data_IF_603131669145
#
_entry.id   IF_603131669145
#
_cell.length_a   1.000
_cell.length_b   1.000
_cell.length_c   1.000
_cell.angle_alpha   90.00
_cell.angle_beta   90.00
_cell.angle_gamma   90.00
#
_symmetry.space_group_name_H-M   'P 1'
#
loop_
_entity.id
_entity.type
_entity.pdbx_description
1 polymer ?
#
# COMPACT_ATOMS: atom_id res chain seq x y z
N UNK A 1 -17.39 -2.95 -77.10
CA UNK A 1 -17.59 -3.47 -77.84
C UNK A 1 -16.76 -4.51 -78.10
N UNK A 2 -16.97 -5.84 -77.60
CA UNK A 2 -17.64 -7.08 -77.92
C UNK A 2 -17.96 -7.96 -79.39
N UNK A 3 -17.36 -8.65 -78.97
CA UNK A 3 -17.26 -10.18 -79.90
C UNK A 3 -17.07 -11.34 -79.08
N UNK A 4 -18.00 -12.21 -78.56
CA UNK A 4 -18.45 -13.28 -79.75
C UNK A 4 -17.73 -14.40 -78.90
N UNK A 5 -18.45 -15.09 -78.51
CA UNK A 5 -18.76 -16.70 -77.84
C UNK A 5 -19.22 -17.73 -79.13
N UNK A 6 -18.77 -18.88 -79.31
CA UNK A 6 -19.05 -20.31 -79.05
C UNK A 6 -18.14 -21.23 -77.97
N UNK A 7 -18.77 -21.41 -76.92
CA UNK A 7 -19.65 -23.12 -76.75
C UNK A 7 -20.01 -23.91 -77.16
N UNK A 8 -19.97 -25.71 -76.79
CA UNK A 8 -20.42 -26.00 -76.10
C UNK A 8 -20.49 -27.29 -75.70
N UNK A 9 -20.05 -28.70 -74.95
CA UNK A 9 -21.31 -28.62 -73.57
C UNK A 9 -20.27 -29.79 -72.82
N UNK A 10 -20.13 -30.46 -71.75
CA UNK A 10 -21.44 -30.30 -70.87
C UNK A 10 -20.90 -30.93 -69.08
N UNK A 11 -21.36 -31.48 -68.09
CA UNK A 11 -22.59 -32.03 -67.61
C UNK A 11 -22.76 -32.41 -66.37
N UNK A 12 -24.10 -32.06 -65.92
CA UNK A 12 -24.99 -32.82 -65.16
C UNK A 12 -24.66 -33.88 -64.06
N UNK A 13 -25.14 -33.86 -62.53
CA UNK A 13 -26.57 -33.20 -62.14
C UNK A 13 -26.58 -33.20 -60.39
N UNK A 14 -27.37 -32.86 -59.87
CA UNK A 14 -27.93 -32.48 -58.72
C UNK A 14 -29.19 -33.41 -58.11
N UNK A 15 -29.65 -32.93 -57.16
CA UNK A 15 -29.44 -32.86 -55.51
C UNK A 15 -30.48 -33.85 -54.39
N UNK A 16 -30.67 -33.43 -53.91
CA UNK A 16 -30.26 -32.38 -52.65
C UNK A 16 -30.22 -33.18 -50.86
N UNK A 17 -30.55 -32.80 -49.77
CA UNK A 17 -30.68 -32.60 -48.27
C UNK A 17 -31.80 -33.54 -47.81
N UNK A 18 -31.66 -33.80 -46.56
CA UNK A 18 -31.20 -33.89 -45.47
C UNK A 18 -30.85 -35.12 -44.28
N UNK A 19 -31.44 -34.70 -42.64
CA UNK A 19 -30.72 -35.32 -41.79
C UNK A 19 -29.36 -36.16 -40.72
N UNK A 20 -29.93 -36.16 -39.61
CA UNK A 20 -28.62 -37.10 -38.97
C UNK A 20 -29.82 -38.05 -37.85
N UNK A 21 -28.93 -39.10 -36.76
CA UNK A 21 -28.80 -38.38 -35.30
C UNK A 21 -27.70 -39.93 -35.36
N UNK A 22 -27.72 -39.14 -33.88
CA UNK A 22 -26.78 -40.62 -32.99
C UNK A 22 -25.18 -40.99 -33.09
N UNK A 23 -24.56 -40.15 -32.17
CA UNK A 23 -23.53 -40.80 -31.16
C UNK A 23 -23.01 -42.14 -31.36
N UNK A 24 -21.58 -42.21 -31.57
CA UNK A 24 -20.03 -43.42 -31.76
C UNK A 24 -19.07 -42.56 -30.14
N UNK A 25 -18.99 -43.37 -29.67
CA UNK A 25 -18.47 -42.87 -28.14
C UNK A 25 -16.94 -42.67 -28.00
N UNK A 26 -16.37 -41.49 -27.45
CA UNK A 26 -14.69 -41.38 -27.26
C UNK A 26 -13.68 -42.40 -26.81
N UNK A 27 -13.08 -42.14 -27.29
CA UNK A 27 -11.42 -42.55 -26.97
C UNK A 27 -10.42 -41.71 -27.67
N UNK A 28 -8.59 -40.66 -26.88
CA UNK A 28 -8.41 -41.03 -26.36
C UNK A 28 -7.34 -41.12 -25.07
N UNK A 29 -6.50 -41.85 -24.60
CA UNK A 29 -5.41 -41.47 -23.92
C UNK A 29 -5.49 -40.07 -22.90
N UNK A 30 -5.78 -39.86 -21.64
CA UNK A 30 -4.96 -38.92 -20.94
C UNK A 30 -3.17 -38.80 -20.73
N UNK A 31 -2.84 -37.87 -21.67
CA UNK A 31 -1.60 -37.18 -22.11
C UNK A 31 -1.69 -36.03 -20.60
N UNK A 32 -1.11 -36.32 -19.39
CA UNK A 32 -1.09 -35.11 -18.33
C UNK A 32 -0.26 -33.91 -18.97
N UNK A 33 -1.04 -32.95 -20.20
CA UNK A 33 0.01 -31.57 -20.43
C UNK A 33 -0.06 -30.79 -18.88
N UNK A 34 0.73 -30.73 -18.39
CA UNK A 34 1.02 -29.57 -17.29
C UNK A 34 0.64 -28.16 -18.04
N UNK A 35 -0.59 -27.97 -18.03
CA UNK A 35 -0.52 -26.23 -18.14
C UNK A 35 0.17 -25.65 -17.00
N UNK A 36 0.83 -24.34 -17.60
CA UNK A 36 1.15 -23.73 -16.52
C UNK A 36 0.49 -22.92 -15.88
N UNK A 37 0.23 -22.12 -14.82
CA UNK A 37 -0.57 -21.83 -14.06
C UNK A 37 -0.75 -19.92 -14.65
N UNK A 38 -1.32 -20.15 -15.70
CA UNK A 38 -1.52 -18.37 -15.77
C UNK A 38 -3.21 -17.88 -15.32
N UNK A 39 -2.52 -17.45 -13.71
CA UNK A 39 -3.65 -16.83 -13.51
C UNK A 39 -2.82 -15.37 -12.50
N UNK A 40 -2.18 -15.24 -13.22
CA UNK A 40 -1.77 -13.37 -13.08
C UNK A 40 -1.33 -12.81 -14.05
N UNK A 41 -2.24 -12.98 -15.84
CA UNK A 41 -2.79 -12.12 -16.50
C UNK A 41 -4.20 -11.67 -16.60
N UNK A 42 -5.04 -11.33 -15.55
CA UNK A 42 -5.98 -10.01 -16.39
C UNK A 42 -6.86 -9.28 -15.25
N UNK A 43 -5.48 -8.36 -14.98
CA UNK A 43 -5.46 -7.32 -14.06
C UNK A 43 -5.62 -6.08 -14.93
N UNK A 44 -6.75 -6.36 -15.81
CA UNK A 44 -7.05 -5.10 -16.80
C UNK A 44 -7.54 -3.80 -15.79
N UNK A 45 -7.55 -2.37 -16.57
CA UNK A 45 -7.55 -1.27 -15.67
C UNK A 45 -9.08 -0.79 -15.42
N UNK A 46 -10.03 -2.06 -14.49
CA UNK A 46 -11.08 -1.71 -13.42
C UNK A 46 -10.86 -1.71 -12.69
N UNK A 47 -11.30 0.30 -12.16
CA UNK A 47 -11.41 0.39 -10.89
C UNK A 47 -12.13 0.00 -9.90
N UNK A 48 -12.00 -0.84 -9.49
CA UNK A 48 -12.73 -1.49 -8.24
C UNK A 48 -12.89 -0.46 -7.38
N UNK A 49 -14.56 0.11 -7.09
CA UNK A 49 -14.58 1.18 -6.09
C UNK A 49 -13.83 0.60 -4.95
N UNK A 50 -13.16 1.51 -4.23
CA UNK A 50 -12.42 1.39 -2.80
C UNK A 50 -13.30 0.70 -1.59
N UNK A 51 -14.78 1.05 -1.74
CA UNK A 51 -15.98 0.67 -1.32
C UNK A 51 -15.78 -1.28 -0.93
N UNK A 52 -15.02 -1.60 -1.79
CA UNK A 52 -15.00 -3.30 -1.94
C UNK A 52 -13.76 -3.57 -0.72
N UNK A 53 -12.70 -2.62 -0.78
CA UNK A 53 -11.40 -3.01 -0.80
C UNK A 53 -11.16 -2.86 1.01
N UNK A 54 -11.85 -1.75 1.21
CA UNK A 54 -11.67 -0.99 2.82
C UNK A 54 -11.30 -1.96 3.80
N UNK A 55 -11.68 -3.41 3.85
CA UNK A 55 -11.52 -3.86 5.35
C UNK A 55 -10.53 -4.52 4.99
N UNK A 56 -10.19 -4.97 3.61
CA UNK A 56 -8.67 -5.59 3.49
C UNK A 56 -7.42 -4.58 4.11
N UNK A 57 -7.65 -3.21 3.11
CA UNK A 57 -6.82 -1.66 3.09
C UNK A 57 -6.84 -1.57 4.79
N UNK A 58 -7.75 -0.87 5.95
CA UNK A 58 -7.97 -1.22 6.82
C UNK A 58 -6.98 -2.26 8.02
N UNK A 59 -7.23 -3.58 7.34
CA UNK A 59 -6.52 -4.40 7.88
C UNK A 59 -4.93 -4.70 7.63
N UNK A 60 -4.83 -4.37 6.79
CA UNK A 60 -3.49 -4.01 5.84
C UNK A 60 -2.05 -3.07 6.62
N UNK A 61 -3.19 -1.44 7.35
CA UNK A 61 -2.79 -0.54 7.46
C UNK A 61 -2.28 -0.78 8.98
N UNK A 62 -3.90 -1.25 9.68
CA UNK A 62 -3.26 -1.92 11.26
C UNK A 62 -2.17 -2.66 10.92
N UNK A 63 -2.12 -3.55 10.59
CA UNK A 63 -0.92 -4.93 10.59
C UNK A 63 -0.04 -4.16 10.68
N UNK A 64 0.47 -2.86 9.87
CA UNK A 64 1.55 -2.27 9.26
C UNK A 64 1.80 -1.74 10.79
N UNK A 65 0.69 -0.94 10.70
CA UNK A 65 1.27 -0.24 12.09
C UNK A 65 1.41 -0.83 13.33
N UNK A 66 0.55 -1.89 13.57
CA UNK A 66 1.33 -2.78 14.78
C UNK A 66 2.55 -3.78 14.74
N UNK A 67 3.31 -4.24 13.40
CA UNK A 67 4.49 -4.28 13.55
C UNK A 67 5.47 -3.49 13.57
N UNK A 68 5.47 -2.68 12.60
CA UNK A 68 6.22 -1.73 12.31
C UNK A 68 6.84 -0.40 13.21
N UNK A 69 5.72 -0.33 13.58
CA UNK A 69 5.16 0.99 14.51
C UNK A 69 6.35 0.74 15.80
N UNK A 70 6.26 -0.56 16.55
CA UNK A 70 7.25 -1.06 17.52
C UNK A 70 8.66 -0.87 17.09
N UNK A 71 8.83 -1.17 15.94
CA UNK A 71 10.36 -1.21 15.77
C UNK A 71 10.81 0.19 15.28
N UNK A 72 9.81 1.12 14.64
CA UNK A 72 10.63 2.15 14.76
C UNK A 72 10.65 3.22 16.34
N UNK A 73 9.43 2.89 17.04
CA UNK A 73 9.50 3.76 18.50
C UNK A 73 10.82 3.08 19.33
N UNK A 74 11.04 1.43 18.77
CA UNK A 74 12.05 0.87 19.78
C UNK A 74 13.30 1.61 19.72
N UNK A 75 13.35 2.70 17.75
CA UNK A 75 14.94 3.37 18.16
C UNK A 75 14.76 4.61 19.24
N UNK A 76 14.29 5.64 19.59
CA UNK A 76 13.81 6.21 20.71
C UNK A 76 14.14 5.75 21.89
N UNK A 77 13.43 4.50 22.04
CA UNK A 77 13.57 3.66 23.27
C UNK A 77 15.18 3.86 23.82
N UNK A 78 15.74 3.33 22.30
CA UNK A 78 17.60 3.20 22.69
C UNK A 78 18.13 4.19 23.74
N UNK A 79 17.78 5.15 23.28
CA UNK A 79 18.18 6.90 23.75
C UNK A 79 18.01 7.02 25.32
N UNK A 80 16.73 6.07 26.25
CA UNK A 80 15.79 6.76 27.15
C UNK A 80 15.02 7.65 26.96
N UNK A 81 14.74 7.61 25.50
CA UNK A 81 13.78 9.37 25.37
C UNK A 81 12.57 8.87 26.52
N UNK A 82 11.63 7.72 25.97
CA UNK A 82 10.35 7.34 26.50
C UNK A 82 10.86 5.95 27.78
N UNK A 83 10.78 5.51 28.94
CA UNK A 83 10.70 4.95 29.64
C UNK A 83 9.42 4.29 30.08
N UNK A 84 8.93 3.08 29.83
CA UNK A 84 7.65 2.29 30.33
C UNK A 84 8.01 1.92 31.52
N UNK A 85 6.72 1.97 32.23
CA UNK A 85 6.34 0.91 33.44
C UNK A 85 6.21 -0.19 33.91
N UNK A 86 5.12 -0.62 34.26
CA UNK A 86 4.47 -1.78 34.32
C UNK A 86 3.95 -2.23 32.96
N UNK A 87 4.38 -3.28 32.35
CA UNK A 87 3.75 -3.75 31.42
C UNK A 87 4.58 -3.76 30.35
N UNK A 88 6.03 -3.46 30.12
CA UNK A 88 6.92 -3.19 29.56
C UNK A 88 7.32 -4.72 28.73
N UNK A 89 6.91 -4.76 27.62
CA UNK A 89 7.91 -6.17 26.69
C UNK A 89 9.17 -6.10 26.45
N UNK A 90 9.90 -6.78 27.05
CA UNK A 90 11.20 -6.41 26.38
C UNK A 90 12.10 -7.58 25.59
N UNK A 91 11.75 -7.17 24.15
CA UNK A 91 12.49 -8.26 23.28
C UNK A 91 13.30 -7.85 22.46
N UNK A 92 14.11 -8.45 23.56
CA UNK A 92 15.64 -7.96 23.35
C UNK A 92 16.33 -6.22 23.24
N UNK A 93 16.41 -5.68 22.11
CA UNK A 93 16.65 -4.08 22.11
C UNK A 93 15.56 -3.51 22.55
N UNK A 94 14.28 -4.38 22.18
CA UNK A 94 13.13 -3.51 22.03
C UNK A 94 12.47 -3.23 23.14
N UNK A 95 12.09 -2.32 23.76
CA UNK A 95 11.57 -1.97 25.30
C UNK A 95 10.44 -1.00 24.68
N UNK A 96 9.18 -1.41 24.90
CA UNK A 96 7.86 -0.99 24.33
C UNK A 96 6.75 -1.41 25.04
N UNK A 97 5.50 -0.69 25.29
CA UNK A 97 4.46 -1.13 26.33
C UNK A 97 3.75 -1.83 25.82
N UNK A 98 2.93 -2.98 26.30
CA UNK A 98 1.79 -4.02 25.48
C UNK A 98 0.88 -3.21 24.67
N UNK A 99 0.68 -1.96 25.26
CA UNK A 99 -0.56 -1.08 24.21
C UNK A 99 -0.06 -0.33 23.39
N UNK A 100 1.16 -0.94 23.33
CA UNK A 100 1.84 0.77 22.11
C UNK A 100 1.72 -0.28 20.46
N UNK A 101 1.72 -1.38 20.41
CA UNK A 101 1.55 -2.31 19.08
C UNK A 101 -0.05 -2.17 18.93
N UNK A 102 -1.07 -2.32 20.03
CA UNK A 102 -1.99 -1.68 18.92
C UNK A 102 -2.80 -0.46 18.58
N UNK A 103 -1.90 0.27 19.19
CA UNK A 103 -2.19 1.84 19.39
C UNK A 103 -1.77 2.14 18.16
N UNK A 104 -0.40 1.82 17.91
CA UNK A 104 0.25 2.09 16.32
C UNK A 104 -0.18 1.92 15.29
N UNK A 105 -0.91 0.37 15.70
CA UNK A 105 -1.86 -0.02 14.46
C UNK A 105 -2.99 0.79 14.56
N UNK A 106 -3.74 1.15 15.06
CA UNK A 106 -4.88 2.14 15.53
C UNK A 106 -4.63 3.33 14.61
N UNK A 107 -3.34 4.10 15.12
CA UNK A 107 -2.99 5.59 14.59
C UNK A 107 -2.68 5.37 13.04
N UNK A 108 -1.93 4.00 12.35
CA UNK A 108 -1.58 3.82 10.88
C UNK A 108 -2.82 3.92 10.60
N UNK A 109 -4.17 2.95 10.91
CA UNK A 109 -5.25 2.33 10.33
C UNK A 109 -5.57 4.13 10.50
N UNK A 110 -6.43 5.08 11.39
CA UNK A 110 -6.76 6.16 11.04
C UNK A 110 -6.70 7.11 10.21
N UNK A 111 -5.07 7.11 10.27
CA UNK A 111 -4.17 8.38 9.54
C UNK A 111 -4.32 7.73 7.85
N UNK A 112 -3.88 6.60 7.41
CA UNK A 112 -3.92 5.73 6.15
C UNK A 112 -5.59 5.70 5.75
N UNK A 113 -6.83 5.85 6.28
CA UNK A 113 -7.91 5.31 5.80
C UNK A 113 -7.91 6.90 5.45
N UNK A 114 -8.31 8.36 6.72
CA UNK A 114 -8.38 9.29 6.66
C UNK A 114 -7.66 9.92 5.19
N UNK A 115 -6.72 9.36 4.49
CA UNK A 115 -5.45 10.35 3.88
C UNK A 115 -6.62 9.65 2.18
N UNK A 116 -6.90 8.40 2.45
CA UNK A 116 -7.76 7.55 1.58
C UNK A 116 -8.90 8.31 1.29
N UNK A 117 -9.47 8.53 2.10
CA UNK A 117 -10.68 9.47 2.04
C UNK A 117 -10.34 10.39 1.37
N UNK A 118 -9.49 11.44 1.98
CA UNK A 118 -9.59 12.92 1.33
C UNK A 118 -9.00 12.75 -0.04
N UNK A 119 -7.91 11.48 -0.81
CA UNK A 119 -7.68 11.58 -2.01
C UNK A 119 -8.66 11.45 -2.94
N UNK A 120 -10.08 10.18 -2.27
CA UNK A 120 -11.17 10.13 -2.61
C UNK A 120 -11.84 11.29 -3.37
N UNK A 121 -11.94 12.56 -2.23
CA UNK A 121 -12.69 13.36 -2.33
C UNK A 121 -11.99 15.22 -2.95
N UNK A 122 -10.18 15.13 -3.20
CA UNK A 122 -10.12 16.05 -3.35
C UNK A 122 -8.70 15.38 -4.67
N UNK A 123 -9.00 14.59 -5.62
CA UNK A 123 -7.74 13.91 -5.82
C UNK A 123 -6.71 14.67 -6.64
N UNK A 124 -5.03 14.10 -6.14
CA UNK A 124 -3.94 15.21 -7.22
C UNK A 124 -4.18 15.21 -8.47
N UNK A 125 -3.67 16.80 -8.71
CA UNK A 125 -3.26 17.23 -9.97
C UNK A 125 -2.49 15.87 -11.21
N UNK A 126 -1.72 15.33 -11.01
CA UNK A 126 -1.13 14.15 -11.02
C UNK A 126 -1.43 12.95 -11.09
N UNK A 127 -1.20 12.09 -11.81
CA UNK A 127 -1.75 10.40 -11.76
C UNK A 127 -0.66 9.95 -10.84
N UNK A 128 0.15 10.59 -10.28
CA UNK A 128 1.28 9.98 -9.68
C UNK A 128 0.64 8.17 -8.84
N UNK A 129 0.87 7.08 -9.80
CA UNK A 129 0.16 5.94 -8.92
C UNK A 129 1.57 5.49 -7.97
N UNK A 130 1.74 5.65 -6.93
CA UNK A 130 3.25 5.34 -5.98
C UNK A 130 3.04 4.07 -5.99
N UNK A 131 4.40 3.59 -6.01
CA UNK A 131 4.72 2.11 -5.93
C UNK A 131 5.60 1.90 -4.71
N UNK A 132 6.02 0.62 -4.80
CA UNK A 132 6.80 0.16 -3.38
C UNK A 132 7.81 0.68 -3.18
N UNK A 133 8.54 0.83 -4.50
CA UNK A 133 9.80 1.98 -4.07
C UNK A 133 9.83 2.60 -3.18
N UNK A 134 8.40 3.13 -3.48
CA UNK A 134 8.61 4.71 -2.89
C UNK A 134 8.10 5.07 -1.84
N UNK A 135 6.94 3.90 -0.89
CA UNK A 135 6.62 3.53 -0.23
C UNK A 135 7.95 3.09 0.96
N UNK A 136 8.91 1.81 0.39
CA UNK A 136 10.37 1.50 0.46
C UNK A 136 11.23 2.94 0.89
N UNK A 137 11.18 3.86 0.03
CA UNK A 137 12.18 5.31 0.46
C UNK A 137 11.56 5.58 1.29
N UNK A 138 10.28 6.35 1.70
CA UNK A 138 9.76 6.94 2.39
C UNK A 138 9.64 6.37 3.94
N UNK A 139 9.80 5.19 3.87
CA UNK A 139 10.14 4.06 5.30
C UNK A 139 11.75 4.31 5.81
N UNK A 140 12.75 4.22 4.79
CA UNK A 140 13.75 4.28 4.98
C UNK A 140 14.34 5.82 5.56
N UNK A 141 13.69 6.89 5.22
CA UNK A 141 13.61 8.28 4.93
C UNK A 141 13.39 8.43 6.79
N UNK A 142 11.85 8.34 7.08
CA UNK A 142 11.52 7.87 8.13
C UNK A 142 12.38 7.24 9.44
N UNK A 143 12.91 5.89 8.91
CA UNK A 143 13.93 5.35 9.70
C UNK A 143 15.18 6.47 10.35
N UNK A 144 15.90 6.57 9.23
CA UNK A 144 16.85 8.30 9.07
C UNK A 144 15.95 8.95 10.36
N UNK A 145 14.97 9.72 9.80
CA UNK A 145 14.61 11.28 10.55
C UNK A 145 14.73 10.56 12.28
N UNK A 146 14.04 9.80 12.56
CA UNK A 146 13.84 9.22 13.91
C UNK A 146 15.38 8.62 14.60
N UNK A 147 15.95 7.73 13.96
CA UNK A 147 17.61 7.85 14.42
C UNK A 147 18.14 9.25 14.60
N UNK A 148 17.71 10.13 13.99
CA UNK A 148 18.49 11.70 13.71
C UNK A 148 17.62 12.11 14.93
N UNK A 149 16.77 12.16 15.46
CA UNK A 149 16.33 12.37 17.05
C UNK A 149 16.90 12.20 17.80
N UNK A 150 17.02 10.64 17.53
CA UNK A 150 17.35 9.63 18.77
C UNK A 150 19.06 10.51 19.03
N UNK A 151 19.82 10.78 18.19
CA UNK A 151 20.78 10.81 18.08
C UNK A 151 21.26 12.58 18.56
N UNK A 152 20.50 13.24 18.04
CA UNK A 152 20.44 14.85 18.65
C UNK A 152 19.80 15.16 20.00
N UNK A 153 18.52 14.21 20.66
CA UNK A 153 18.37 14.16 21.91
C UNK A 153 19.95 13.55 22.82
N UNK A 154 20.42 12.48 22.46
CA UNK A 154 21.96 11.98 23.17
C UNK A 154 22.81 12.69 23.17
N UNK A 155 23.15 13.55 21.95
CA UNK A 155 24.11 14.83 22.13
C UNK A 155 23.81 15.50 22.51
N UNK A 156 22.69 15.91 23.54
CA UNK A 156 22.43 17.18 24.44
C UNK A 156 21.88 18.30 23.66
N UNK A 157 21.61 18.34 22.66
CA UNK A 157 20.87 19.47 21.86
C UNK A 157 19.78 20.21 22.32
N UNK A 158 20.24 21.23 22.56
CA UNK A 158 18.85 21.89 23.40
C UNK A 158 17.34 21.41 22.77
N UNK A 159 16.37 21.56 23.48
CA UNK A 159 15.09 20.78 23.00
C UNK A 159 14.29 22.13 22.05
N UNK A 160 14.35 23.41 22.35
CA UNK A 160 14.12 23.79 21.10
C UNK A 160 15.08 24.06 19.85
N UNK A 161 16.00 23.97 19.71
CA UNK A 161 16.99 24.01 18.97
C UNK A 161 16.81 22.61 17.95
N UNK A 162 16.54 21.19 18.62
CA UNK A 162 16.11 20.20 18.07
C UNK A 162 14.46 19.99 17.29
N UNK A 163 13.74 21.00 18.03
CA UNK A 163 12.22 20.91 17.50
C UNK A 163 12.44 22.16 15.99
N UNK A 164 13.30 23.11 16.15
CA UNK A 164 13.39 23.77 14.74
C UNK A 164 14.42 23.03 13.36
N UNK A 165 15.45 21.81 14.16
CA UNK A 165 15.70 21.14 13.08
C UNK A 165 14.76 20.30 12.31
N UNK A 166 14.53 19.62 13.33
CA UNK A 166 13.76 18.33 12.65
C UNK A 166 12.64 19.16 12.10
N UNK A 167 11.76 20.17 12.37
CA UNK A 167 10.38 20.82 11.77
C UNK A 167 11.10 21.01 10.45
N UNK A 168 12.33 21.55 10.33
CA UNK A 168 12.99 22.36 8.89
C UNK A 168 13.35 20.75 7.83
N UNK A 169 13.93 20.03 8.61
CA UNK A 169 14.39 18.66 7.81
C UNK A 169 12.69 17.93 7.53
N UNK A 170 11.78 17.94 8.53
CA UNK A 170 10.49 17.17 7.65
C UNK A 170 9.45 18.10 6.92
N UNK A 171 9.93 19.68 6.76
CA UNK A 171 9.78 20.68 5.42
C UNK A 171 9.89 20.02 4.11
N UNK A 172 11.34 19.62 4.40
CA UNK A 172 12.28 19.09 3.47
C UNK A 172 11.76 17.80 2.60
N UNK A 173 11.88 16.58 3.64
CA UNK A 173 11.11 15.81 3.56
C UNK A 173 9.83 15.98 2.74
N UNK A 174 8.85 16.61 3.17
CA UNK A 174 7.95 16.63 2.51
C UNK A 174 7.79 17.00 1.21
N UNK A 175 8.44 18.44 0.86
CA UNK A 175 8.68 19.40 -0.20
C UNK A 175 9.15 17.97 -1.58
N UNK A 176 10.24 17.08 -1.02
CA UNK A 176 10.44 16.49 -1.92
C UNK A 176 9.99 14.82 -1.83
N UNK A 177 9.45 14.43 -1.11
CA UNK A 177 8.57 13.25 -1.66
C UNK A 177 7.06 13.04 -1.66
N UNK A 178 6.47 14.44 -1.34
CA UNK A 178 5.15 14.46 -1.45
C UNK A 178 4.51 15.80 -2.49
N UNK A 179 5.02 17.05 -1.65
CA UNK A 179 4.65 17.84 -2.09
C UNK A 179 3.35 18.71 -2.02
N UNK A 180 2.24 17.97 -1.37
CA UNK A 180 0.81 18.50 -1.53
C UNK A 180 0.54 18.68 -0.25
N UNK A 181 -0.56 19.90 -0.32
CA UNK A 181 -0.94 20.84 1.03
C UNK A 181 -1.95 19.83 1.51
N UNK A 182 -2.42 18.50 0.77
CA UNK A 182 -3.19 17.51 1.58
C UNK A 182 -2.19 17.14 2.71
N UNK A 183 -1.13 16.15 2.16
CA UNK A 183 -0.69 15.92 3.10
C UNK A 183 0.77 16.64 3.67
N UNK A 184 0.87 17.94 3.51
CA UNK A 184 1.00 18.99 4.42
C UNK A 184 0.13 19.32 5.76
N UNK A 185 -1.15 19.53 5.24
CA UNK A 185 -2.17 19.64 6.43
C UNK A 185 -2.35 18.70 7.43
N UNK A 186 -2.39 17.33 6.77
CA UNK A 186 -2.63 15.94 7.86
C UNK A 186 -1.33 15.92 8.50
N UNK A 187 0.07 15.82 7.99
CA UNK A 187 1.06 16.09 8.64
C UNK A 187 0.97 17.15 9.79
N UNK A 188 0.46 18.64 9.76
CA UNK A 188 0.51 19.43 10.70
C UNK A 188 -0.54 19.09 11.66
N UNK A 189 -1.80 18.31 11.23
CA UNK A 189 -2.80 17.92 12.39
C UNK A 189 -2.26 16.21 13.09
N UNK A 190 -1.62 15.86 12.68
CA UNK A 190 -0.98 14.54 13.17
C UNK A 190 0.13 15.16 13.97
N UNK A 191 1.04 16.07 13.94
CA UNK A 191 2.40 16.59 14.63
C UNK A 191 1.71 17.91 15.80
N UNK A 192 0.52 18.18 15.54
CA UNK A 192 0.13 18.60 16.84
C UNK A 192 -1.00 17.01 17.91
N UNK A 193 -1.75 16.16 17.12
CA UNK A 193 -2.78 15.59 17.63
C UNK A 193 -1.52 14.37 18.45
N UNK A 194 -0.59 14.28 17.73
CA UNK A 194 -0.05 13.26 18.48
C UNK A 194 0.62 13.67 20.28
N UNK A 195 1.30 14.36 20.09
CA UNK A 195 1.84 14.89 20.95
C UNK A 195 0.58 14.95 22.17
N UNK A 196 -0.10 15.27 22.11
CA UNK A 196 -1.88 15.97 23.17
C UNK A 196 -1.91 14.46 23.26
N UNK A 197 -1.76 13.45 22.23
CA UNK A 197 -2.21 11.92 22.47
C UNK A 197 -1.46 11.06 23.43
N UNK A 198 -0.12 11.76 23.89
CA UNK A 198 1.50 11.19 24.45
C UNK A 198 0.92 11.79 26.03
N UNK A 199 0.77 12.93 26.40
CA UNK A 199 0.04 13.23 28.10
C UNK A 199 -0.46 12.76 28.44
N UNK A 200 -1.42 11.56 28.24
CA UNK A 200 -2.47 10.68 29.13
C UNK A 200 -1.92 9.38 28.84
N UNK A 201 -0.82 9.49 27.84
CA UNK A 201 -0.22 8.04 28.04
C UNK A 201 1.44 7.65 28.94
N UNK A 202 2.01 9.02 29.25
CA UNK A 202 3.37 9.35 29.94
C UNK A 202 2.52 9.01 31.54
N UNK A 203 1.36 8.95 31.56
CA UNK A 203 0.63 8.62 32.82
C UNK A 203 0.73 7.07 33.66
N UNK A 204 0.85 6.03 32.17
CA UNK A 204 0.91 4.72 32.51
C UNK A 204 2.17 3.98 33.23
#
# INVERSE_FOLDING_TARGET
>A
IRNMLPVLIAGASAPPRPFSPWRRRELPIRLSSSKPLRALQNSEGGSRPLGRAWPAVSAALFGSGFLLGPLLDGIHSRVGLQVYGNGALDLGPLHTHILVPPLLGAFYCTVGLLQLFLDERAPPRSKATGSPRDTATSLIVLTMFIELSAEMYRAGVPSNAEAYVLFAVAEFVWLFLDSSWLGFALACLVGVACPLAEVPLVSL
#
